data_IF_015797342434
#
_entry.id   IF_015797342434
#
_cell.length_a   1.000
_cell.length_b   1.000
_cell.length_c   1.000
_cell.angle_alpha   90.00
_cell.angle_beta   90.00
_cell.angle_gamma   90.00
#
_symmetry.space_group_name_H-M   'P 1'
#
loop_
_entity.id
_entity.type
_entity.pdbx_description
1 polymer ?
#
# COMPACT_ATOMS: atom_id res chain seq x y z
N UNK A 1 -7.84 -13.72 10.78
CA UNK A 1 -8.53 -13.33 9.31
C UNK A 1 -8.11 -14.11 8.75
N UNK A 2 -8.99 -14.02 7.17
CA UNK A 2 -8.67 -14.69 6.12
C UNK A 2 -8.23 -13.77 5.67
N UNK A 3 -7.14 -13.62 4.89
CA UNK A 3 -6.63 -13.13 3.63
C UNK A 3 -6.03 -14.17 2.69
N UNK A 4 -6.23 -13.47 1.39
CA UNK A 4 -5.39 -14.37 0.18
C UNK A 4 -5.77 -13.06 -0.62
N UNK A 5 -4.16 -13.40 -1.73
CA UNK A 5 -4.40 -12.63 -2.99
C UNK A 5 -4.14 -14.00 -3.63
N UNK A 6 -5.06 -13.65 -5.06
CA UNK A 6 -5.08 -14.49 -6.62
C UNK A 6 -4.41 -13.79 -7.50
N UNK A 7 -3.54 -14.46 -8.39
CA UNK A 7 -3.26 -14.17 -9.63
C UNK A 7 -3.98 -14.58 -10.14
N UNK A 8 -4.80 -13.57 -11.44
CA UNK A 8 -5.70 -13.53 -12.01
C UNK A 8 -5.52 -13.73 -13.78
N UNK A 9 -4.23 -13.72 -13.89
CA UNK A 9 -3.47 -13.83 -14.91
C UNK A 9 -3.22 -12.41 -16.13
N UNK A 10 -2.56 -12.65 -16.75
CA UNK A 10 -2.21 -11.15 -17.45
C UNK A 10 -2.22 -9.97 -16.89
N UNK A 11 -1.40 -9.57 -15.73
CA UNK A 11 -1.34 -8.92 -14.82
C UNK A 11 -2.24 -8.16 -14.46
N UNK A 12 -3.17 -9.08 -13.73
CA UNK A 12 -4.11 -8.89 -13.11
C UNK A 12 -4.11 -9.44 -11.32
N UNK A 13 -4.04 -9.22 -10.31
CA UNK A 13 -4.19 -9.61 -8.83
C UNK A 13 -5.51 -8.89 -8.28
N UNK A 14 -6.44 -10.29 -7.61
CA UNK A 14 -7.19 -10.01 -6.68
C UNK A 14 -6.47 -10.00 -5.63
N UNK A 15 -6.97 -9.07 -4.50
CA UNK A 15 -6.95 -9.06 -3.27
C UNK A 15 -7.89 -9.03 -2.71
N UNK A 16 -8.06 -10.43 -1.43
CA UNK A 16 -9.25 -9.70 -0.52
C UNK A 16 -8.48 -10.00 1.13
N UNK A 17 -9.32 -9.41 2.22
CA UNK A 17 -9.17 -9.57 3.10
C UNK A 17 -10.32 -9.67 4.04
N UNK A 18 -10.65 -10.53 4.95
CA UNK A 18 -11.61 -10.86 6.30
C UNK A 18 -11.28 -10.75 7.41
N UNK A 19 -11.57 -9.74 8.37
CA UNK A 19 -11.26 -9.83 9.68
C UNK A 19 -12.54 -10.37 10.19
N UNK A 20 -12.24 -11.65 11.10
CA UNK A 20 -13.83 -11.86 11.85
C UNK A 20 -13.09 -11.61 13.06
N UNK A 21 -14.09 -11.06 14.11
CA UNK A 21 -13.91 -10.99 15.80
C UNK A 21 -14.30 -12.29 16.57
N UNK A 22 -13.88 -13.40 16.85
CA UNK A 22 -14.12 -14.13 17.67
C UNK A 22 -14.51 -13.65 18.96
N UNK A 23 -14.73 -12.82 19.33
CA UNK A 23 -14.84 -12.39 21.09
C UNK A 23 -16.02 -11.46 20.85
N UNK A 24 -16.76 -10.91 19.79
CA UNK A 24 -17.90 -10.21 19.19
C UNK A 24 -18.83 -11.59 18.61
N UNK A 25 -18.69 -12.63 18.04
CA UNK A 25 -18.87 -13.06 16.88
C UNK A 25 -19.15 -12.62 15.89
N UNK A 26 -18.73 -11.21 15.29
CA UNK A 26 -18.67 -10.45 13.90
C UNK A 26 -17.67 -10.48 13.02
N UNK A 27 -18.27 -10.23 12.03
CA UNK A 27 -17.71 -9.32 11.14
C UNK A 27 -17.21 -7.82 10.75
N UNK A 28 -16.00 -7.40 11.33
CA UNK A 28 -15.30 -6.65 12.42
C UNK A 28 -14.94 -5.58 10.78
N UNK A 29 -14.35 -6.03 9.96
CA UNK A 29 -13.65 -6.11 8.47
C UNK A 29 -13.68 -6.35 7.56
N UNK A 30 -14.11 -5.98 6.68
CA UNK A 30 -13.79 -6.74 5.09
C UNK A 30 -13.19 -5.46 4.11
N UNK A 31 -12.09 -5.99 3.39
CA UNK A 31 -11.33 -5.42 2.64
C UNK A 31 -11.15 -6.46 1.00
N UNK A 32 -11.70 -5.46 0.00
CA UNK A 32 -11.62 -6.04 -1.43
C UNK A 32 -10.76 -5.44 -2.27
N UNK A 33 -10.18 -5.42 -2.82
CA UNK A 33 -9.00 -5.01 -3.91
C UNK A 33 -8.86 -5.87 -5.62
N UNK A 34 -8.46 -4.97 -6.45
CA UNK A 34 -8.20 -5.37 -7.80
C UNK A 34 -6.96 -4.48 -7.93
N UNK A 35 -5.93 -5.29 -8.61
CA UNK A 35 -4.42 -4.56 -9.03
C UNK A 35 -4.27 -5.32 -10.32
N UNK A 36 -3.77 -4.18 -11.14
CA UNK A 36 -3.90 -4.33 -12.57
C UNK A 36 -2.07 -3.81 -13.03
N UNK A 37 -1.18 -4.92 -13.37
CA UNK A 37 -0.14 -4.41 -13.24
C UNK A 37 0.31 -4.62 -15.00
N UNK A 38 0.40 -3.52 -15.72
CA UNK A 38 0.35 -3.06 -17.51
C UNK A 38 2.64 -2.88 -17.53
N UNK A 39 3.06 -3.35 -16.80
CA UNK A 39 4.67 -3.06 -16.82
C UNK A 39 4.86 -1.49 -17.12
N UNK A 40 4.77 -0.75 -17.83
CA UNK A 40 4.82 0.58 -17.33
C UNK A 40 4.03 1.64 -16.60
N UNK A 41 2.85 1.04 -16.23
CA UNK A 41 1.95 1.38 -15.38
C UNK A 41 1.04 0.59 -14.32
N UNK A 42 0.62 1.06 -13.55
CA UNK A 42 0.06 -0.08 -12.45
C UNK A 42 -1.31 0.40 -11.65
N UNK A 43 -2.22 0.46 -11.68
CA UNK A 43 -3.48 0.77 -11.51
C UNK A 43 -3.65 -0.41 -9.88
N UNK A 44 -4.04 0.47 -8.53
CA UNK A 44 -5.01 -0.52 -7.83
C UNK A 44 -6.01 0.13 -7.36
N UNK A 45 -7.43 -0.43 -7.15
CA UNK A 45 -8.41 -0.09 -6.34
C UNK A 45 -8.77 -1.36 -5.27
N UNK A 46 -9.13 -0.56 -4.39
CA UNK A 46 -9.41 -1.30 -2.77
C UNK A 46 -10.86 -0.39 -2.52
N UNK A 47 -11.31 -1.39 -2.01
CA UNK A 47 -12.58 -0.70 -0.72
C UNK A 47 -12.11 -1.69 -0.32
N UNK A 48 -12.39 -0.61 1.19
CA UNK A 48 -12.47 -1.12 2.55
C UNK A 48 -13.83 -0.73 3.08
N UNK A 49 -13.88 -1.63 4.06
CA UNK A 49 -15.56 -1.57 5.46
C UNK A 49 -14.92 -2.04 5.88
N UNK A 50 -15.12 -1.50 7.37
CA UNK A 50 -15.53 -1.51 8.73
C UNK A 50 -16.12 -0.97 9.57
N UNK A 51 -16.56 -1.77 10.12
CA UNK A 51 -18.01 -1.83 10.85
C UNK A 51 -17.58 -1.35 12.39
N UNK A 52 -17.85 0.07 12.73
CA UNK A 52 -17.48 -0.22 14.29
C UNK A 52 -18.85 -0.49 15.03
N UNK A 53 -20.11 -0.51 14.64
CA UNK A 53 -21.58 -0.43 15.38
C UNK A 53 -22.05 -0.71 14.25
N UNK A 54 -23.40 -1.68 14.81
CA UNK A 54 -24.92 -2.25 14.25
C UNK A 54 -25.01 -1.44 13.04
N UNK A 55 -25.13 -0.04 13.34
CA UNK A 55 -25.94 1.20 12.47
C UNK A 55 -24.58 1.71 11.99
N UNK A 56 -23.02 2.02 11.90
CA UNK A 56 -21.85 2.72 12.19
C UNK A 56 -21.05 1.77 10.75
N UNK A 57 -21.10 1.62 9.74
CA UNK A 57 -21.11 1.26 8.89
C UNK A 57 -19.70 1.95 8.11
N UNK A 58 -18.30 2.43 8.01
CA UNK A 58 -17.58 3.13 7.25
C UNK A 58 -17.56 2.28 6.17
N UNK A 59 -17.53 2.65 4.93
CA UNK A 59 -17.44 2.45 3.85
C UNK A 59 -15.79 3.67 3.23
N UNK A 60 -14.91 3.21 2.87
CA UNK A 60 -13.69 3.52 2.15
C UNK A 60 -13.18 3.10 0.60
N UNK A 61 -12.92 3.86 0.03
CA UNK A 61 -12.58 3.75 -1.45
C UNK A 61 -11.26 4.02 -1.75
N UNK A 62 -10.28 3.48 -2.09
CA UNK A 62 -9.11 3.88 -2.54
C UNK A 62 -9.03 3.24 -3.94
N UNK A 63 -8.24 4.51 -4.97
CA UNK A 63 -7.58 4.44 -5.99
C UNK A 63 -6.49 5.04 -6.44
N UNK A 64 -5.46 4.04 -7.01
CA UNK A 64 -3.74 4.06 -6.36
C UNK A 64 -3.55 4.19 -8.28
N UNK A 65 -3.27 5.08 -9.07
CA UNK A 65 -2.65 5.02 -10.50
C UNK A 65 -0.89 5.28 -10.33
N UNK A 66 -0.59 4.25 -10.76
CA UNK A 66 1.30 4.62 -10.30
C UNK A 66 1.86 4.45 -11.49
N UNK A 67 2.63 5.56 -12.28
CA UNK A 67 2.90 5.33 -13.66
C UNK A 67 4.38 5.50 -13.48
N UNK A 68 4.90 4.30 -13.78
CA UNK A 68 6.46 4.15 -13.48
C UNK A 68 7.18 4.73 -14.95
N UNK A 69 6.68 4.60 -15.94
CA UNK A 69 7.36 5.59 -17.10
C UNK A 69 7.11 6.78 -17.00
N UNK A 70 6.04 7.35 -17.00
CA UNK A 70 5.89 8.69 -17.31
C UNK A 70 6.68 9.79 -16.73
N UNK A 71 7.91 9.43 -15.85
CA UNK A 71 8.94 10.35 -15.05
C UNK A 71 10.27 9.87 -16.27
N UNK A 72 10.15 8.76 -16.95
CA UNK A 72 11.05 8.22 -17.81
C UNK A 72 10.81 8.79 -19.19
N UNK A 73 10.23 9.48 -19.45
CA UNK A 73 10.01 10.05 -21.22
C UNK A 73 10.77 11.13 -21.19
N UNK A 74 12.02 11.65 -21.49
CA UNK A 74 13.24 12.37 -21.54
C UNK A 74 14.27 11.93 -20.21
N UNK A 75 15.51 11.67 -21.06
CA UNK A 75 16.81 11.76 -20.79
C UNK A 75 17.17 11.49 -19.14
N UNK A 76 17.30 10.89 -18.66
CA UNK A 76 17.44 10.74 -17.57
C UNK A 76 18.86 11.54 -16.90
N UNK A 77 18.33 12.39 -16.33
CA UNK A 77 19.39 13.62 -15.80
C UNK A 77 20.00 13.26 -14.28
N UNK A 78 19.56 11.68 -14.09
CA UNK A 78 20.08 11.53 -12.07
C UNK A 78 21.99 10.88 -12.83
N UNK A 79 22.31 10.87 -13.89
CA UNK A 79 23.79 10.96 -14.02
C UNK A 79 24.23 12.38 -14.10
N UNK A 80 23.91 13.54 -14.01
CA UNK A 80 24.26 15.48 -13.84
C UNK A 80 24.02 15.35 -11.95
N UNK A 81 23.18 15.05 -11.34
CA UNK A 81 23.19 15.39 -10.16
C UNK A 81 24.21 14.57 -9.25
N UNK A 82 24.94 13.49 -9.69
CA UNK A 82 25.80 12.80 -9.51
C UNK A 82 26.98 13.32 -9.10
N UNK A 83 26.88 13.96 -9.81
CA UNK A 83 28.41 14.83 -10.38
C UNK A 83 28.80 16.27 -9.27
N UNK A 84 27.74 16.64 -8.82
CA UNK A 84 28.25 17.81 -7.95
C UNK A 84 27.88 17.58 -6.32
N UNK A 85 28.07 16.72 -5.91
CA UNK A 85 28.11 16.96 -5.00
C UNK A 85 28.49 15.52 -3.93
N UNK A 86 29.97 15.38 -3.96
CA UNK A 86 30.81 14.64 -2.89
C UNK A 86 30.02 14.99 -1.81
N UNK A 87 29.84 13.75 -1.01
CA UNK A 87 29.30 13.83 0.52
C UNK A 87 27.90 13.70 0.98
N UNK A 88 27.11 13.45 0.44
CA UNK A 88 25.46 13.10 0.53
C UNK A 88 25.65 11.33 1.27
N UNK A 89 25.86 11.96 2.83
CA UNK A 89 25.12 11.30 3.80
C UNK A 89 23.75 10.78 3.85
N UNK A 90 23.63 9.69 3.65
CA UNK A 90 21.98 9.20 4.07
C UNK A 90 21.76 9.76 5.80
N UNK A 91 20.61 10.63 6.03
CA UNK A 91 19.99 11.46 7.36
C UNK A 91 18.55 10.39 7.19
N UNK A 92 18.55 8.98 7.56
CA UNK A 92 17.35 8.51 7.82
C UNK A 92 17.72 7.48 8.48
N UNK A 93 19.08 6.83 9.34
CA UNK A 93 19.01 5.93 9.92
C UNK A 93 18.17 6.63 11.40
N UNK A 94 16.85 5.60 11.38
CA UNK A 94 15.94 5.58 12.77
C UNK A 94 16.53 5.97 14.26
N UNK A 95 16.44 7.38 14.48
CA UNK A 95 16.56 8.21 15.73
C UNK A 95 15.14 8.36 16.05
N UNK A 96 14.34 7.18 16.80
CA UNK A 96 13.55 7.67 17.99
C UNK A 96 12.42 5.98 18.62
N UNK A 97 13.24 5.12 18.46
CA UNK A 97 12.67 4.08 19.68
C UNK A 97 13.75 4.04 20.57
N UNK A 98 13.91 5.49 21.34
CA UNK A 98 14.34 5.36 22.58
C UNK A 98 12.86 5.97 23.47
N UNK A 99 12.07 5.35 23.26
CA UNK A 99 10.76 5.44 24.22
C UNK A 99 10.08 4.60 25.09
N UNK A 100 11.08 3.63 25.38
CA UNK A 100 10.14 2.72 26.41
C UNK A 100 11.66 2.75 27.37
N UNK A 101 11.19 3.11 29.09
CA UNK A 101 12.18 2.84 29.96
C UNK A 101 11.38 1.64 30.29
N UNK A 102 12.06 0.88 30.84
CA UNK A 102 11.76 -0.31 32.33
C UNK A 102 12.28 0.00 33.16
N UNK A 103 12.69 0.04 34.05
CA UNK A 103 13.53 0.19 35.41
C UNK A 103 14.60 -0.71 35.57
#
# INVERSE_FOLDING_TARGET
DVSGQWPLGRGWYGVGRVTHSLKDNRVTEAIGGLEYNGGCWAFRIAMHRFAIDESDVTKAVFLQLELNDLASIGSNPVSLIKRSVPGYGKINDSSADRVFGVD
#
